data_IF_944170376487
#
_entry.id   IF_944170376487
#
_cell.length_a   1.000
_cell.length_b   1.000
_cell.length_c   1.000
_cell.angle_alpha   90.00
_cell.angle_beta   90.00
_cell.angle_gamma   90.00
#
_symmetry.space_group_name_H-M   'P 1'
#
loop_
_entity.id
_entity.type
_entity.pdbx_description
1 polymer ?
#
# COMPACT_ATOMS: atom_id res chain seq x y z
N UNK A 1 1.97 80.18 -33.45
CA UNK A 1 3.38 79.01 -33.18
C UNK A 1 2.18 78.77 -31.81
N UNK A 2 1.21 77.74 -31.64
CA UNK A 2 1.10 77.38 -30.46
C UNK A 2 1.78 75.81 -30.42
N UNK A 3 2.41 75.59 -29.52
CA UNK A 3 3.23 74.22 -29.05
C UNK A 3 2.28 73.34 -28.19
N UNK A 4 1.79 72.33 -28.77
CA UNK A 4 0.83 71.38 -27.78
C UNK A 4 2.02 70.52 -27.07
N UNK A 5 2.29 70.12 -26.20
CA UNK A 5 2.72 69.15 -25.38
C UNK A 5 1.88 67.89 -25.04
N UNK A 6 1.95 66.48 -25.45
CA UNK A 6 1.55 65.33 -25.13
C UNK A 6 2.21 64.82 -23.90
N UNK A 7 1.72 64.85 -22.75
CA UNK A 7 2.43 63.90 -22.14
C UNK A 7 1.58 62.61 -22.04
N UNK A 8 2.52 61.41 -22.66
CA UNK A 8 2.36 60.35 -22.98
C UNK A 8 1.96 59.45 -21.41
N UNK A 9 0.86 58.91 -20.71
CA UNK A 9 1.32 58.65 -19.57
C UNK A 9 0.85 56.85 -19.80
N UNK A 10 2.72 56.10 -19.24
CA UNK A 10 2.59 54.74 -19.46
C UNK A 10 2.23 54.19 -18.37
N UNK A 11 1.35 53.59 -18.19
CA UNK A 11 0.79 52.27 -17.11
C UNK A 11 1.80 51.27 -17.35
N UNK A 12 2.60 50.78 -15.99
CA UNK A 12 3.21 50.54 -16.12
C UNK A 12 2.87 49.18 -15.06
N UNK A 13 1.91 48.38 -15.73
CA UNK A 13 1.65 46.36 -15.29
C UNK A 13 2.18 45.70 -14.46
N UNK A 14 2.37 45.87 -12.96
CA UNK A 14 3.42 44.78 -12.38
C UNK A 14 2.30 43.72 -12.16
N UNK A 15 2.40 42.97 -13.21
CA UNK A 15 2.29 41.11 -12.78
C UNK A 15 3.03 40.84 -11.66
N UNK A 16 2.11 40.91 -10.62
CA UNK A 16 2.62 39.85 -9.19
C UNK A 16 2.58 38.64 -9.64
N UNK A 17 3.09 37.95 -10.24
CA UNK A 17 3.43 36.20 -10.06
C UNK A 17 3.47 35.75 -8.58
N UNK A 18 1.77 35.64 -8.07
CA UNK A 18 2.14 34.61 -7.16
C UNK A 18 2.08 33.52 -7.41
N UNK A 19 3.40 33.20 -6.74
CA UNK A 19 4.35 31.63 -6.47
C UNK A 19 3.13 31.22 -5.51
N UNK A 20 2.55 30.14 -5.65
CA UNK A 20 2.47 29.64 -4.03
C UNK A 20 3.22 28.65 -3.89
N UNK A 21 3.77 29.35 -2.84
CA UNK A 21 4.45 27.88 -1.91
C UNK A 21 3.68 26.17 -2.46
N UNK A 22 4.19 25.25 -3.27
CA UNK A 22 3.55 24.44 -2.79
C UNK A 22 3.89 24.05 -1.47
N UNK A 23 3.16 23.47 -0.37
CA UNK A 23 2.93 23.31 0.76
C UNK A 23 3.38 21.97 0.68
N UNK A 24 4.68 21.19 1.45
CA UNK A 24 5.37 20.20 1.56
C UNK A 24 4.19 18.97 1.99
N UNK A 25 3.75 17.91 1.00
CA UNK A 25 2.88 17.05 1.31
C UNK A 25 3.16 16.55 2.99
N UNK A 26 1.97 16.40 3.77
CA UNK A 26 1.95 15.57 5.36
C UNK A 26 2.51 15.03 5.18
N UNK A 27 3.68 14.42 6.24
CA UNK A 27 3.84 13.03 6.78
C UNK A 27 2.88 12.50 6.85
N UNK A 28 2.47 11.25 6.25
CA UNK A 28 1.14 10.00 6.88
C UNK A 28 1.31 8.93 7.70
N UNK A 29 0.73 8.98 8.67
CA UNK A 29 1.02 7.60 9.55
C UNK A 29 -0.19 6.28 9.19
N UNK A 30 0.14 5.58 9.09
CA UNK A 30 -1.06 4.76 8.81
C UNK A 30 -1.05 2.84 9.69
N UNK A 31 -1.81 2.12 9.73
CA UNK A 31 -1.99 1.17 9.81
C UNK A 31 -2.50 -0.05 8.84
N UNK A 32 -1.25 -1.08 8.71
CA UNK A 32 -1.81 -2.21 7.66
C UNK A 32 -2.17 -3.22 8.84
N UNK A 33 -3.54 -3.63 8.35
CA UNK A 33 -4.05 -5.15 8.70
C UNK A 33 -4.37 -6.49 7.43
N UNK A 34 -3.83 -7.41 7.43
CA UNK A 34 -3.50 -8.81 6.97
C UNK A 34 -5.07 -9.09 7.51
N UNK A 35 -6.09 -9.07 6.67
CA UNK A 35 -8.11 -9.76 6.81
C UNK A 35 -8.22 -11.27 5.96
N UNK A 36 -6.60 -11.14 5.11
CA UNK A 36 -6.66 -11.64 4.17
C UNK A 36 -6.51 -13.69 4.99
N UNK A 37 -5.55 -13.68 5.75
CA UNK A 37 -4.63 -14.73 6.51
C UNK A 37 -5.91 -14.96 8.05
N UNK A 38 -6.16 -13.88 8.54
CA UNK A 38 -6.91 -13.99 9.65
C UNK A 38 -8.59 -12.84 9.14
N UNK A 39 -9.66 -13.23 9.50
CA UNK A 39 -10.87 -13.09 9.38
C UNK A 39 -11.51 -11.72 10.77
N UNK A 40 -11.50 -10.85 10.15
CA UNK A 40 -11.84 -10.25 10.84
C UNK A 40 -13.37 -9.07 10.92
N UNK A 41 -13.92 -9.42 11.87
CA UNK A 41 -15.25 -8.95 11.81
C UNK A 41 -15.31 -6.92 11.42
N UNK A 42 -16.23 -6.74 10.72
CA UNK A 42 -16.50 -5.14 10.92
C UNK A 42 -16.36 -4.48 12.21
N UNK A 43 -17.11 -4.81 12.97
CA UNK A 43 -16.81 -4.16 14.72
C UNK A 43 -15.25 -4.27 15.26
N UNK A 44 -14.54 -4.91 15.01
CA UNK A 44 -13.42 -5.41 15.43
C UNK A 44 -12.39 -3.91 13.99
N UNK A 45 -12.33 -4.09 12.93
CA UNK A 45 -12.06 -3.19 12.22
C UNK A 45 -12.30 -1.78 12.36
N UNK A 46 -13.40 -1.33 12.63
CA UNK A 46 -14.49 -0.26 13.52
C UNK A 46 -13.15 0.27 14.63
N UNK A 47 -13.07 -1.02 15.44
CA UNK A 47 -12.35 -0.61 16.83
C UNK A 47 -10.79 -0.26 16.50
N UNK A 48 -10.39 -0.40 15.39
CA UNK A 48 -8.74 0.08 14.87
C UNK A 48 -8.98 0.93 14.57
N UNK A 49 -9.92 1.26 13.55
CA UNK A 49 -9.60 2.54 12.97
C UNK A 49 -10.55 3.63 14.49
N UNK A 50 -11.24 3.34 15.26
CA UNK A 50 -11.09 4.20 16.17
C UNK A 50 -9.92 4.77 16.90
N UNK A 51 -8.63 3.87 16.91
CA UNK A 51 -7.51 3.65 17.77
C UNK A 51 -6.59 4.85 16.42
N UNK A 52 -6.91 4.69 15.89
CA UNK A 52 -6.20 5.16 14.10
C UNK A 52 -6.26 6.57 15.01
N UNK A 53 -7.76 6.80 14.65
CA UNK A 53 -8.40 8.71 14.75
C UNK A 53 -7.79 9.06 16.12
N UNK A 54 -8.17 7.99 17.03
CA UNK A 54 -7.73 8.78 18.36
C UNK A 54 -6.53 9.15 18.40
N UNK A 55 -5.36 8.98 17.80
CA UNK A 55 -3.89 9.13 17.77
C UNK A 55 -3.46 9.72 16.83
N UNK A 56 -4.43 10.52 15.94
CA UNK A 56 -4.10 11.37 14.49
C UNK A 56 -3.30 10.55 13.47
N UNK A 57 -3.51 9.50 13.04
CA UNK A 57 -3.39 8.22 12.30
C UNK A 57 -4.24 8.79 11.06
N UNK A 58 -3.58 8.79 9.42
CA UNK A 58 -4.42 9.14 8.75
C UNK A 58 -4.88 7.99 7.75
N UNK A 59 -4.26 6.82 7.67
CA UNK A 59 -5.20 5.71 7.07
C UNK A 59 -4.96 4.35 7.58
N UNK A 60 -6.12 3.51 6.90
CA UNK A 60 -6.15 2.30 7.51
C UNK A 60 -5.17 0.96 6.31
N UNK A 61 -4.76 0.55 5.68
CA UNK A 61 -4.54 -0.38 4.78
C UNK A 61 -5.04 -1.59 5.12
N UNK A 62 -5.78 -2.16 3.82
CA UNK A 62 -6.71 -3.81 4.08
C UNK A 62 -5.97 -4.08 3.11
N UNK A 63 -5.10 -5.44 3.93
CA UNK A 63 -4.49 -6.25 2.83
C UNK A 63 -5.77 -7.19 2.84
N UNK A 64 -6.46 -7.46 1.81
CA UNK A 64 -7.33 -8.32 1.47
C UNK A 64 -7.45 -9.75 0.82
N UNK A 65 -6.46 -9.77 -0.05
CA UNK A 65 -6.05 -10.75 -1.49
C UNK A 65 -4.86 -11.21 -0.76
N UNK A 66 -4.96 -12.69 -0.81
CA UNK A 66 -3.76 -13.35 -0.82
C UNK A 66 -3.80 -15.06 -1.56
N UNK A 67 -3.00 -15.99 -1.15
CA UNK A 67 -2.66 -16.86 -1.90
C UNK A 67 -3.73 -18.06 -0.77
N UNK A 68 -4.34 -17.74 0.56
CA UNK A 68 -4.92 -18.53 1.38
C UNK A 68 -6.95 -17.93 0.93
N UNK A 69 -6.91 -16.47 0.84
CA UNK A 69 -8.66 -16.33 0.63
C UNK A 69 -8.53 -14.92 0.27
N UNK A 70 -9.46 -14.09 -0.22
CA UNK A 70 -10.00 -13.48 -1.07
C UNK A 70 -11.01 -12.74 0.52
N UNK A 71 -11.21 -11.75 1.06
CA UNK A 71 -12.09 -11.23 2.24
C UNK A 71 -12.86 -10.34 2.25
N UNK A 72 -13.22 -9.95 0.68
CA UNK A 72 -14.02 -8.64 0.24
C UNK A 72 -15.21 -9.35 -1.00
N UNK A 73 -16.17 -9.33 -0.51
CA UNK A 73 -16.46 -10.09 -1.98
C UNK A 73 -16.63 -8.37 -2.63
N UNK A 74 -16.20 -9.12 -3.93
CA UNK A 74 -17.09 -8.00 -5.25
C UNK A 74 -18.28 -8.45 -6.07
N UNK A 75 -18.42 -7.68 -6.97
CA UNK A 75 -19.65 -8.22 -7.80
C UNK A 75 -19.35 -9.14 -8.91
N UNK A 76 -19.79 -9.90 -9.05
CA UNK A 76 -18.98 -11.16 -10.53
C UNK A 76 -18.20 -12.35 -9.46
N UNK A 77 -18.11 -11.74 -8.13
CA UNK A 77 -17.40 -13.18 -7.89
C UNK A 77 -18.17 -13.76 -7.04
N UNK A 78 -17.55 -15.19 -6.69
CA UNK A 78 -18.38 -16.47 -6.33
C UNK A 78 -18.04 -16.55 -4.73
N UNK A 79 -19.00 -16.56 -4.05
CA UNK A 79 -18.93 -16.56 -2.28
C UNK A 79 -17.87 -17.46 -2.11
N UNK A 80 -17.00 -16.70 -0.64
CA UNK A 80 -15.88 -17.81 -0.34
C UNK A 80 -16.30 -18.73 0.81
N UNK A 81 -15.89 -19.80 1.23
CA UNK A 81 -16.40 -20.64 2.10
C UNK A 81 -15.69 -20.28 3.72
N UNK A 82 -15.25 -19.10 3.92
CA UNK A 82 -14.68 -18.39 4.77
C UNK A 82 -15.45 -16.95 4.98
N UNK A 83 -15.39 -16.20 6.35
CA UNK A 83 -15.90 -15.07 6.71
C UNK A 83 -15.55 -14.15 5.51
N UNK A 84 -16.10 -13.41 4.91
CA UNK A 84 -15.51 -11.99 3.89
C UNK A 84 -16.59 -11.00 4.02
N UNK A 85 -15.69 -9.64 4.07
CA UNK A 85 -16.62 -9.04 4.09
C UNK A 85 -17.69 -8.57 3.11
N UNK A 86 -19.02 -8.21 3.60
CA UNK A 86 -20.08 -7.63 2.35
C UNK A 86 -19.16 -6.43 1.56
N UNK A 87 -20.05 -6.47 0.55
CA UNK A 87 -20.14 -5.40 -0.35
C UNK A 87 -20.50 -4.00 0.63
N UNK A 88 -21.32 -4.07 1.09
CA UNK A 88 -21.99 -3.26 1.97
C UNK A 88 -21.60 -2.91 3.63
N UNK A 89 -20.93 -3.65 4.09
CA UNK A 89 -19.79 -3.83 4.97
C UNK A 89 -19.10 -2.90 5.08
N UNK A 90 -17.64 -3.08 3.27
CA UNK A 90 -17.11 -2.48 3.40
C UNK A 90 -17.04 -0.99 2.73
N UNK A 91 -18.64 -0.50 2.29
CA UNK A 91 -19.08 0.39 2.28
C UNK A 91 -19.54 1.41 3.39
N UNK A 92 -19.70 0.14 4.17
CA UNK A 92 -20.34 1.14 5.47
C UNK A 92 -18.85 1.49 6.34
N UNK A 93 -17.75 0.82 6.28
CA UNK A 93 -16.55 0.51 7.62
C UNK A 93 -16.21 2.33 6.22
N UNK A 94 -15.79 2.29 4.74
CA UNK A 94 -15.68 3.64 4.05
C UNK A 94 -15.97 4.89 4.88
N UNK A 95 -17.79 4.89 5.17
CA UNK A 95 -18.48 5.84 5.46
C UNK A 95 -17.54 5.99 7.21
N UNK A 96 -17.51 5.06 7.55
CA UNK A 96 -17.25 5.20 9.35
C UNK A 96 -15.75 5.66 9.40
N UNK A 97 -15.12 5.03 8.54
CA UNK A 97 -13.86 5.75 8.72
C UNK A 97 -13.28 7.31 8.19
N UNK A 98 -13.59 7.41 6.66
CA UNK A 98 -13.94 8.78 6.56
C UNK A 98 -14.28 9.85 7.12
N UNK A 99 -15.70 9.97 8.24
CA UNK A 99 -16.30 10.37 9.16
C UNK A 99 -14.74 11.11 10.20
N UNK A 100 -14.16 10.12 10.40
CA UNK A 100 -13.03 10.03 11.51
C UNK A 100 -11.49 10.66 10.96
N UNK A 101 -11.67 11.12 9.61
CA UNK A 101 -10.85 11.87 8.53
C UNK A 101 -9.39 10.56 8.27
N UNK A 102 -10.03 8.95 8.60
CA UNK A 102 -9.13 8.01 8.37
C UNK A 102 -9.25 7.23 6.88
N UNK A 103 -8.47 7.28 6.13
CA UNK A 103 -8.27 6.84 4.69
C UNK A 103 -8.30 5.40 4.53
N UNK A 104 -9.27 4.64 4.00
CA UNK A 104 -8.76 3.65 3.76
C UNK A 104 -8.44 2.92 2.21
N UNK A 105 -7.37 2.34 2.57
CA UNK A 105 -6.45 2.18 1.15
C UNK A 105 -6.85 0.43 0.92
N UNK A 106 -7.40 -0.35 -0.16
CA UNK A 106 -7.16 -1.28 -0.31
C UNK A 106 -5.41 -2.05 -1.03
N UNK A 107 -5.48 -2.63 -0.21
CA UNK A 107 -4.29 -3.88 -0.83
C UNK A 107 -4.11 -5.40 -1.14
N UNK A 108 -3.71 -5.16 -2.77
CA UNK A 108 -4.04 -6.48 -3.42
C UNK A 108 -2.80 -6.94 -3.75
N UNK A 109 -2.14 -8.26 -4.73
CA UNK A 109 -1.01 -8.76 -4.65
C UNK A 109 -1.00 -9.32 -6.21
N UNK A 110 -0.37 -8.01 -6.78
CA UNK A 110 -0.15 -8.68 -8.08
C UNK A 110 1.25 -8.70 -8.55
N UNK A 111 2.13 -9.44 -9.64
CA UNK A 111 1.31 -10.79 -10.01
C UNK A 111 1.21 -11.96 -9.11
N UNK A 112 2.17 -11.92 -8.07
CA UNK A 112 2.48 -12.76 -7.21
C UNK A 112 1.17 -12.48 -6.38
N UNK A 113 1.14 -13.44 -5.04
CA UNK A 113 -0.13 -13.80 -4.03
C UNK A 113 -1.60 -14.00 -4.35
N UNK A 114 -1.41 -14.49 -5.70
CA UNK A 114 -3.08 -14.44 -6.10
C UNK A 114 -3.44 -15.65 -6.56
N UNK A 115 -3.35 -16.03 -5.59
CA UNK A 115 -3.69 -17.81 -5.57
C UNK A 115 -4.98 -18.18 -5.23
N UNK A 116 -5.92 -17.18 -4.29
CA UNK A 116 -6.99 -17.53 -4.11
C UNK A 116 -7.98 -16.81 -5.16
N UNK A 117 -7.33 -15.61 -6.05
CA UNK A 117 -8.36 -14.86 -7.60
C UNK A 117 -7.99 -15.98 -8.58
N UNK A 118 -6.78 -16.62 -8.89
CA UNK A 118 -6.80 -17.20 -9.70
C UNK A 118 -7.22 -18.73 -9.63
N UNK A 119 -7.85 -19.49 -8.12
CA UNK A 119 -8.52 -20.24 -8.28
C UNK A 119 -10.25 -19.98 -8.16
N UNK A 120 -10.57 -18.81 -8.42
CA UNK A 120 -11.78 -18.45 -8.32
C UNK A 120 -12.30 -18.41 -9.88
N UNK A 121 -11.44 -17.56 -10.36
CA UNK A 121 -10.96 -17.24 -11.94
C UNK A 121 -11.14 -19.14 -12.74
N UNK A 122 -10.18 -20.07 -12.25
CA UNK A 122 -10.22 -21.25 -12.56
C UNK A 122 -11.42 -21.70 -12.40
N UNK A 123 -12.04 -21.39 -11.32
CA UNK A 123 -13.74 -22.22 -11.15
C UNK A 123 -14.86 -21.68 -12.11
N UNK A 124 -14.84 -19.98 -12.63
CA UNK A 124 -15.09 -19.53 -13.23
C UNK A 124 -15.16 -19.53 -14.40
N UNK A 125 -13.81 -19.77 -15.19
CA UNK A 125 -13.42 -19.52 -16.47
C UNK A 125 -12.29 -20.09 -16.60
N UNK A 126 -12.53 -21.25 -16.90
CA UNK A 126 -10.78 -22.58 -16.77
C UNK A 126 -10.08 -21.91 -18.10
N UNK A 127 -10.84 -21.43 -19.55
CA UNK A 127 -10.20 -20.80 -20.36
C UNK A 127 -9.28 -19.84 -20.17
N UNK A 128 -9.51 -18.75 -19.88
CA UNK A 128 -9.37 -17.45 -19.36
C UNK A 128 -8.29 -17.86 -18.02
N UNK A 129 -8.52 -18.63 -17.12
CA UNK A 129 -7.22 -19.03 -16.14
C UNK A 129 -6.15 -19.46 -16.50
N UNK A 130 -5.94 -20.44 -17.90
CA UNK A 130 -4.96 -20.89 -18.39
C UNK A 130 -4.50 -19.98 -19.00
N UNK A 131 -4.84 -19.50 -19.66
CA UNK A 131 -4.57 -17.70 -20.62
C UNK A 131 -3.54 -16.47 -19.56
N UNK A 132 -3.86 -16.76 -18.37
CA UNK A 132 -3.72 -15.51 -17.06
C UNK A 132 -2.70 -15.84 -15.73
N UNK A 133 -2.62 -17.46 -15.76
CA UNK A 133 -1.91 -17.87 -14.92
C UNK A 133 -0.22 -17.99 -15.28
N UNK A 134 0.90 -17.63 -14.63
CA UNK A 134 1.95 -18.32 -15.17
C UNK A 134 2.29 -19.54 -15.44
N UNK A 135 3.26 -20.38 -15.85
CA UNK A 135 3.44 -21.45 -16.29
C UNK A 135 4.43 -21.90 -15.28
N UNK A 136 4.81 -21.05 -14.11
CA UNK A 136 5.53 -21.05 -13.72
C UNK A 136 5.50 -21.45 -11.83
N UNK A 137 4.17 -21.12 -11.55
CA UNK A 137 3.33 -21.16 -10.20
C UNK A 137 1.87 -20.99 -10.67
N UNK A 138 1.21 -21.28 -9.76
CA UNK A 138 0.00 -21.63 -9.73
C UNK A 138 -0.35 -20.16 -9.14
N UNK A 139 0.33 -19.76 -8.12
CA UNK A 139 -0.24 -18.64 -7.39
C UNK A 139 0.42 -16.89 -7.95
N UNK A 140 0.85 -17.07 -9.38
CA UNK A 140 1.08 -16.03 -10.27
C UNK A 140 0.69 -15.76 -11.52
N UNK A 141 -0.08 -14.59 -11.23
CA UNK A 141 -0.70 -13.94 -12.60
C UNK A 141 0.55 -13.65 -13.79
N UNK A 142 0.46 -14.24 -15.12
CA UNK A 142 1.62 -14.23 -15.98
C UNK A 142 1.87 -12.72 -16.29
N UNK A 143 3.03 -12.45 -15.93
CA UNK A 143 3.59 -10.82 -15.75
C UNK A 143 4.95 -10.50 -17.21
N UNK A 144 4.74 -11.97 -17.78
CA UNK A 144 5.51 -11.78 -19.34
C UNK A 144 4.93 -11.00 -20.71
N UNK A 145 4.85 -10.21 -20.61
CA UNK A 145 3.92 -9.35 -21.59
C UNK A 145 2.84 -9.97 -21.91
N UNK A 146 2.23 -10.34 -21.04
CA UNK A 146 0.73 -10.88 -21.49
C UNK A 146 -0.13 -10.16 -21.10
N UNK A 147 -1.05 -9.96 -22.75
CA UNK A 147 -1.75 -8.90 -22.36
C UNK A 147 -3.45 -9.33 -21.87
N UNK A 148 -3.92 -10.61 -22.15
CA UNK A 148 -4.58 -11.39 -21.11
C UNK A 148 -4.33 -11.11 -19.47
N UNK A 149 -3.73 -11.58 -18.97
CA UNK A 149 -2.85 -11.54 -18.12
C UNK A 149 -3.56 -9.85 -17.40
N UNK A 150 -2.69 -8.66 -18.03
CA UNK A 150 -2.48 -7.57 -17.86
C UNK A 150 -4.13 -7.14 -17.82
N UNK A 151 -4.89 -7.17 -18.87
CA UNK A 151 -6.39 -7.20 -18.81
C UNK A 151 -7.13 -7.28 -17.99
N UNK A 152 -6.98 -8.66 -17.52
CA UNK A 152 -7.57 -9.15 -16.45
C UNK A 152 -7.70 -8.31 -15.22
N UNK A 153 -6.27 -8.76 -14.57
CA UNK A 153 -5.61 -7.73 -13.55
C UNK A 153 -6.21 -6.68 -13.29
N UNK A 154 -6.39 -5.60 -14.42
CA UNK A 154 -6.60 -4.27 -14.82
C UNK A 154 -8.44 -4.21 -14.46
N UNK A 155 -9.05 -5.11 -15.31
CA UNK A 155 -10.33 -5.26 -15.10
C UNK A 155 -10.81 -5.70 -12.98
N UNK A 156 -10.12 -6.52 -12.15
CA UNK A 156 -10.44 -6.44 -11.08
C UNK A 156 -9.63 -5.68 -10.24
N UNK A 157 -8.82 -5.25 -10.77
CA UNK A 157 -8.43 -3.42 -10.21
C UNK A 157 -9.61 -2.40 -9.66
N UNK A 158 -10.33 -2.48 -11.36
CA UNK A 158 -11.32 -1.44 -11.76
C UNK A 158 -12.59 -1.68 -10.48
N UNK A 159 -12.86 -2.91 -10.46
CA UNK A 159 -13.76 -3.14 -9.33
C UNK A 159 -13.49 -3.04 -8.05
N UNK A 160 -12.62 -3.37 -7.07
CA UNK A 160 -11.58 -2.63 -6.53
C UNK A 160 -12.25 -0.98 -5.55
N UNK A 161 -11.48 -0.54 -7.09
CA UNK A 161 -11.36 0.86 -7.12
C UNK A 161 -13.09 1.76 -6.88
N UNK A 162 -13.67 1.15 -7.59
CA UNK A 162 -15.23 1.26 -7.33
C UNK A 162 -15.96 0.58 -6.26
N UNK A 163 -15.60 -0.36 -5.43
CA UNK A 163 -16.00 -0.53 -3.93
C UNK A 163 -15.58 0.38 -2.74
N UNK A 164 -14.16 0.77 -3.21
CA UNK A 164 -13.42 1.58 -2.30
C UNK A 164 -13.59 2.83 -2.76
N UNK A 165 -13.87 3.86 -3.38
CA UNK A 165 -14.45 4.80 -4.23
C UNK A 165 -14.49 5.59 -2.63
N UNK A 166 -13.89 7.04 -2.58
CA UNK A 166 -13.88 7.58 -1.25
C UNK A 166 -13.74 9.41 -2.02
N UNK A 167 -14.89 9.71 -2.03
CA UNK A 167 -14.73 11.37 -2.40
C UNK A 167 -14.54 12.08 -1.85
N UNK A 168 -14.28 11.66 -0.15
CA UNK A 168 -13.67 12.74 0.62
C UNK A 168 -12.49 13.03 0.86
N UNK A 169 -11.74 11.77 0.02
CA UNK A 169 -9.81 11.69 0.02
C UNK A 169 -9.89 11.93 -1.61
N UNK A 170 -10.87 12.22 -2.90
CA UNK A 170 -10.61 12.49 -4.00
C UNK A 170 -9.43 13.40 -4.12
N UNK A 171 -8.30 12.66 -5.46
CA UNK A 171 -7.26 13.08 -5.48
C UNK A 171 -5.77 12.35 -4.91
N UNK A 172 -6.16 12.35 -3.91
CA UNK A 172 -5.16 12.02 -2.43
C UNK A 172 -5.41 10.11 -2.34
N UNK A 173 -6.61 9.62 -3.15
CA UNK A 173 -6.68 7.93 -2.56
C UNK A 173 -5.81 7.20 -3.08
N UNK A 174 -5.70 6.24 -2.53
CA UNK A 174 -4.51 5.04 -3.09
C UNK A 174 -4.68 3.85 -3.04
N UNK A 175 -3.78 2.58 -3.63
CA UNK A 175 -4.46 1.71 -3.65
C UNK A 175 -2.89 0.85 -3.74
N UNK A 176 -2.49 -0.13 -2.64
CA UNK A 176 -1.39 -1.28 -3.34
C UNK A 176 -1.41 -1.83 -4.50
N UNK A 177 -0.82 -1.99 -5.34
CA UNK A 177 -1.09 -3.28 -6.56
C UNK A 177 0.08 -4.49 -6.43
N UNK A 178 0.15 -4.54 -5.85
CA UNK A 178 1.29 -5.80 -5.33
C UNK A 178 2.73 -5.19 -5.31
N UNK A 179 4.04 -6.46 -5.89
CA UNK A 179 4.86 -6.08 -6.32
C UNK A 179 5.98 -7.10 -5.11
N UNK A 180 5.04 -7.49 -4.23
CA UNK A 180 4.99 -8.54 -3.14
C UNK A 180 6.31 -10.09 -3.11
N UNK A 181 7.21 -10.55 -3.36
CA UNK A 181 8.02 -11.90 -3.24
C UNK A 181 7.29 -12.06 -4.31
N UNK A 182 7.29 -11.75 -5.59
CA UNK A 182 7.59 -11.82 -7.34
C UNK A 182 8.54 -12.81 -7.72
N UNK A 183 8.39 -14.41 -8.23
CA UNK A 183 9.04 -15.12 -8.47
C UNK A 183 9.83 -14.78 -10.29
N UNK A 184 10.85 -14.78 -10.03
CA UNK A 184 11.65 -14.61 -11.03
C UNK A 184 11.89 -13.03 -11.53
N UNK A 185 10.92 -11.80 -10.76
CA UNK A 185 10.95 -10.53 -10.84
C UNK A 185 12.33 -9.86 -10.60
N UNK A 186 13.22 -10.32 -10.22
CA UNK A 186 14.82 -9.73 -9.61
C UNK A 186 15.43 -10.11 -11.55
N UNK A 187 15.37 -11.29 -11.93
CA UNK A 187 15.96 -11.32 -13.52
C UNK A 187 15.33 -11.14 -14.36
N UNK A 188 13.92 -10.96 -14.45
CA UNK A 188 12.98 -10.34 -15.57
C UNK A 188 12.50 -8.65 -15.11
N UNK A 189 13.27 -8.20 -14.80
CA UNK A 189 13.34 -6.93 -14.30
C UNK A 189 11.86 -5.87 -15.30
N UNK A 190 12.46 -6.10 -16.65
CA UNK A 190 11.94 -5.31 -17.56
C UNK A 190 10.12 -5.99 -17.72
N UNK A 191 10.06 -7.36 -17.68
CA UNK A 191 8.31 -7.52 -17.60
C UNK A 191 7.87 -7.12 -16.14
N UNK A 192 8.35 -7.33 -15.53
CA UNK A 192 8.02 -7.04 -14.38
C UNK A 192 7.45 -5.80 -14.34
N UNK A 193 8.47 -4.74 -14.09
CA UNK A 193 8.30 -3.21 -14.11
C UNK A 193 7.29 -2.74 -15.47
N UNK A 194 7.45 -3.27 -16.74
CA UNK A 194 5.75 -3.35 -17.03
C UNK A 194 4.71 -3.55 -16.94
N UNK A 195 4.00 -4.71 -16.49
CA UNK A 195 3.07 -5.37 -16.04
C UNK A 195 2.62 -4.13 -14.76
N UNK A 196 3.60 -3.83 -14.11
CA UNK A 196 3.10 -3.31 -12.95
C UNK A 196 2.76 -1.51 -13.15
N UNK A 197 3.16 -0.88 -14.27
CA UNK A 197 3.34 0.33 -14.64
C UNK A 197 2.14 0.48 -15.71
N UNK A 198 1.66 -0.88 -16.13
CA UNK A 198 -0.24 -0.94 -17.00
C UNK A 198 -1.33 -1.29 -15.70
N UNK A 199 -0.67 -1.99 -14.49
CA UNK A 199 -1.75 -1.58 -13.51
C UNK A 199 -1.89 0.02 -12.82
N UNK A 200 -0.79 0.24 -12.43
CA UNK A 200 -0.41 1.82 -12.22
C UNK A 200 -1.02 2.65 -13.49
N UNK A 201 -0.99 2.70 -14.86
CA UNK A 201 -1.98 3.55 -15.12
C UNK A 201 -3.38 3.23 -15.25
N UNK A 202 -3.67 1.71 -15.12
CA UNK A 202 -5.59 1.82 -14.79
C UNK A 202 -5.69 2.42 -13.47
N UNK A 203 -5.13 2.42 -12.58
CA UNK A 203 -5.27 3.02 -11.32
C UNK A 203 -5.21 4.75 -11.30
N UNK A 204 -4.05 5.08 -12.17
CA UNK A 204 -3.75 6.54 -12.27
C UNK A 204 -5.23 7.26 -12.62
N UNK A 205 -5.53 6.26 -14.13
CA UNK A 205 -7.15 6.80 -14.89
C UNK A 205 -8.14 6.82 -14.31
N UNK A 206 -8.57 6.06 -13.01
CA UNK A 206 -9.37 5.73 -12.33
C UNK A 206 -9.34 6.90 -10.88
N UNK A 207 -8.12 7.70 -10.67
CA UNK A 207 -7.88 9.20 -9.86
C UNK A 207 -7.45 8.11 -8.31
N UNK A 208 -6.48 7.14 -8.51
CA UNK A 208 -5.85 6.55 -7.60
C UNK A 208 -4.43 6.24 -7.39
N UNK A 209 -3.81 6.82 -6.52
CA UNK A 209 -2.51 6.46 -6.21
C UNK A 209 -1.92 5.46 -6.08
N UNK A 210 -1.62 4.84 -7.02
CA UNK A 210 -0.93 3.22 -7.00
C UNK A 210 0.45 3.53 -6.29
N UNK A 211 0.60 2.17 -5.33
CA UNK A 211 1.77 2.30 -3.95
C UNK A 211 2.28 0.65 -5.01
N UNK A 212 3.34 -0.04 -4.91
CA UNK A 212 3.71 -1.24 -4.65
C UNK A 212 4.93 -1.70 -3.55
N UNK A 213 5.15 -2.73 -3.23
CA UNK A 213 6.04 -3.14 -2.38
C UNK A 213 7.41 -3.47 -2.70
N UNK A 214 8.77 -2.74 -2.30
CA UNK A 214 9.46 -2.94 -2.86
C UNK A 214 10.65 -4.25 -2.87
N UNK A 215 10.40 -5.43 -2.37
CA UNK A 215 11.51 -6.42 -2.29
C UNK A 215 11.57 -7.04 -3.50
N UNK A 216 10.73 -6.83 -4.59
CA UNK A 216 11.13 -7.03 -5.92
C UNK A 216 11.32 -5.98 -7.13
N UNK A 217 11.93 -5.11 -6.46
CA UNK A 217 12.39 -3.68 -7.38
C UNK A 217 13.92 -4.01 -7.68
N UNK A 218 14.61 -3.91 -8.57
CA UNK A 218 15.85 -3.84 -9.02
C UNK A 218 16.24 -2.24 -9.04
N UNK A 219 17.76 -1.85 -8.94
CA UNK A 219 18.09 -0.52 -9.49
C UNK A 219 17.93 -0.13 -10.68
N UNK A 220 18.03 -1.32 -11.79
CA UNK A 220 17.62 -1.11 -12.81
C UNK A 220 16.26 -0.73 -13.24
N UNK A 221 15.34 -1.38 -12.48
CA UNK A 221 13.83 -1.55 -12.70
C UNK A 221 13.51 -0.10 -11.83
N UNK A 222 13.52 0.47 -11.22
CA UNK A 222 13.24 1.84 -10.74
C UNK A 222 13.71 3.07 -11.56
N UNK A 223 14.55 2.56 -12.77
CA UNK A 223 14.70 3.92 -13.77
C UNK A 223 13.73 3.70 -15.12
N UNK A 224 12.84 2.41 -14.74
CA UNK A 224 11.82 2.17 -15.76
C UNK A 224 10.09 2.41 -14.80
N UNK A 225 10.06 2.15 -13.87
CA UNK A 225 9.08 2.84 -13.12
C UNK A 225 8.25 3.57 -13.49
N UNK A 226 6.95 4.07 -13.66
CA UNK A 226 5.88 5.29 -13.85
C UNK A 226 6.17 6.13 -12.19
N UNK A 227 6.83 7.14 -12.32
CA UNK A 227 6.88 8.24 -11.20
C UNK A 227 6.10 8.07 -10.41
N UNK A 228 4.79 8.23 -11.09
CA UNK A 228 3.13 8.42 -10.03
C UNK A 228 3.05 7.07 -8.84
N UNK A 229 3.77 5.83 -9.44
CA UNK A 229 4.30 4.88 -8.04
C UNK A 229 4.67 4.84 -6.91
N UNK A 230 4.57 4.89 -5.90
CA UNK A 230 5.00 5.29 -4.68
C UNK A 230 5.50 3.42 -4.25
N UNK A 231 6.27 3.53 -2.95
CA UNK A 231 7.48 2.27 -3.18
C UNK A 231 7.09 2.10 -1.40
N UNK A 232 6.44 1.29 -1.02
CA UNK A 232 6.03 0.88 0.04
C UNK A 232 7.45 -0.12 0.54
N UNK A 233 8.08 0.10 1.07
CA UNK A 233 9.88 -0.40 1.44
C UNK A 233 9.86 -1.10 2.51
N UNK A 234 9.60 -2.83 3.07
CA UNK A 234 8.86 -2.72 4.23
C UNK A 234 11.18 -3.63 4.49
N UNK A 235 11.79 -4.05 3.42
CA UNK A 235 12.75 -5.63 3.36
C UNK A 235 13.25 -5.33 2.13
N UNK A 236 14.96 -5.88 2.49
CA UNK A 236 15.71 -6.00 1.50
C UNK A 236 16.11 -7.50 1.61
N UNK A 237 15.20 -8.17 0.62
CA UNK A 237 16.01 -9.25 0.36
C UNK A 237 17.56 -9.62 0.89
N UNK A 238 17.76 -10.74 1.13
CA UNK A 238 19.14 -11.93 1.23
C UNK A 238 20.37 -11.33 0.24
N UNK A 239 21.66 -11.38 1.17
CA UNK A 239 22.64 -10.95 -0.36
C UNK A 239 22.78 -11.45 -1.39
N UNK A 240 22.24 -12.75 -1.79
CA UNK A 240 22.04 -12.92 -3.03
C UNK A 240 21.26 -12.09 -4.06
N UNK A 241 20.65 -11.26 -3.81
CA UNK A 241 19.77 -9.97 -4.34
C UNK A 241 20.24 -8.26 -4.57
N UNK A 242 21.78 -8.80 -4.81
CA UNK A 242 22.80 -7.28 -4.59
C UNK A 242 22.32 -6.27 -6.03
N UNK A 243 21.44 -7.13 -6.70
CA UNK A 243 20.68 -5.84 -7.59
C UNK A 243 19.30 -4.91 -6.97
N UNK A 244 19.17 -5.46 -6.09
CA UNK A 244 17.56 -4.93 -5.02
C UNK A 244 17.71 -3.07 -5.02
N UNK A 245 16.89 -2.63 -5.30
CA UNK A 245 16.56 -1.17 -4.90
C UNK A 245 16.70 -0.85 -3.72
N UNK A 246 17.62 0.18 -3.66
CA UNK A 246 17.98 0.81 -1.87
C UNK A 246 16.79 2.09 -2.02
N UNK A 247 17.01 3.01 -1.17
CA UNK A 247 15.69 3.73 -0.51
C UNK A 247 16.33 4.80 -1.35
N UNK A 248 17.58 4.80 -1.36
CA UNK A 248 18.94 5.95 -1.73
C UNK A 248 18.33 5.87 -3.58
N UNK A 249 18.41 4.84 -4.09
CA UNK A 249 17.95 4.83 -5.32
C UNK A 249 16.67 5.23 -5.89
N UNK A 250 15.32 5.09 -5.09
CA UNK A 250 14.11 5.68 -5.56
C UNK A 250 14.39 6.38 -5.35
N UNK A 251 14.96 7.47 -4.17
CA UNK A 251 15.01 9.12 -4.37
C UNK A 251 15.76 9.48 -5.10
N UNK A 252 16.83 8.78 -5.91
CA UNK A 252 17.58 9.97 -6.94
C UNK A 252 16.70 9.31 -8.04
N UNK A 253 15.79 9.12 -8.44
CA UNK A 253 15.15 8.63 -9.55
C UNK A 253 13.47 9.49 -8.98
N UNK A 254 13.21 10.46 -7.43
CA UNK A 254 12.72 10.87 -7.17
C UNK A 254 10.73 10.11 -7.36
N UNK A 255 10.85 9.03 -6.51
CA UNK A 255 10.22 7.94 -6.42
C UNK A 255 9.54 8.23 -4.91
N UNK A 256 8.20 8.37 -4.62
CA UNK A 256 7.62 8.37 -3.19
C UNK A 256 8.13 7.31 -2.34
N UNK A 257 8.64 7.08 -1.30
CA UNK A 257 8.80 6.17 -0.08
C UNK A 257 7.83 6.15 0.49
N UNK A 258 7.24 5.16 1.04
CA UNK A 258 6.68 4.83 2.61
C UNK A 258 7.28 3.16 3.40
N UNK A 259 7.59 3.94 4.54
CA UNK A 259 8.34 3.26 5.36
C UNK A 259 7.78 2.14 6.32
N UNK A 260 7.49 0.77 5.58
CA UNK A 260 6.95 -0.28 6.00
C UNK A 260 8.31 -1.17 6.74
N UNK A 261 9.17 -0.56 7.68
CA UNK A 261 10.80 -1.26 7.99
C UNK A 261 10.40 -2.75 8.39
N UNK A 262 10.05 -3.76 8.40
CA UNK A 262 10.08 -5.45 8.81
C UNK A 262 10.23 -5.54 10.15
N UNK A 263 11.46 -5.30 10.35
CA UNK A 263 12.28 -5.37 11.83
C UNK A 263 11.72 -4.28 12.80
N UNK A 264 11.08 -3.07 12.04
CA UNK A 264 10.13 -2.10 13.72
C UNK A 264 8.43 -2.47 13.69
N UNK A 265 8.30 -2.16 12.33
CA UNK A 265 6.87 -2.25 12.05
C UNK A 265 6.09 -3.46 11.84
N UNK A 266 6.39 -4.16 12.04
CA UNK A 266 5.97 -5.55 11.52
C UNK A 266 5.81 -6.49 13.30
N UNK A 267 4.48 -6.32 13.10
CA UNK A 267 3.85 -7.88 14.33
C UNK A 267 2.96 -8.88 13.41
N UNK A 268 3.32 -9.66 14.36
CA UNK A 268 2.53 -11.31 13.62
C UNK A 268 1.47 -11.41 15.19
N UNK A 269 0.18 -10.93 15.19
CA UNK A 269 -0.45 -11.33 16.30
C UNK A 269 -0.73 -13.08 16.68
N UNK A 270 -0.87 -13.31 17.74
CA UNK A 270 -0.41 -14.99 18.43
C UNK A 270 -1.34 -15.12 19.64
N UNK A 271 -1.87 -16.19 19.87
CA UNK A 271 -2.28 -16.71 21.16
C UNK A 271 -1.28 -16.86 22.18
N UNK A 272 -0.10 -16.92 21.59
CA UNK A 272 1.27 -17.17 22.05
C UNK A 272 1.86 -15.77 23.04
N UNK A 273 1.22 -14.40 22.26
CA UNK A 273 1.83 -13.25 23.17
C UNK A 273 1.08 -13.14 24.25
N UNK A 274 2.03 -12.97 25.42
CA UNK A 274 1.60 -12.64 26.80
C UNK A 274 1.53 -10.91 26.48
N UNK A 275 1.16 -10.23 27.54
CA UNK A 275 0.76 -9.03 27.99
C UNK A 275 2.66 -8.13 27.95
N UNK A 276 3.38 -8.63 28.82
CA UNK A 276 4.92 -8.68 28.70
C UNK A 276 5.30 -8.50 27.71
N UNK A 277 4.88 -9.15 26.59
CA UNK A 277 5.43 -9.72 25.17
C UNK A 277 5.36 -8.69 24.18
N UNK A 278 3.91 -7.74 24.60
CA UNK A 278 3.46 -6.34 23.90
C UNK A 278 4.03 -5.15 24.73
N UNK A 279 4.20 -5.01 25.61
CA UNK A 279 4.89 -3.96 26.32
C UNK A 279 6.56 -4.08 25.82
N UNK A 280 7.20 -5.29 25.19
CA UNK A 280 8.54 -5.30 24.73
C UNK A 280 8.62 -5.08 23.58
N UNK A 281 7.44 -5.34 23.07
CA UNK A 281 7.43 -5.01 21.37
C UNK A 281 6.76 -3.45 21.66
N UNK A 282 6.26 -2.51 22.40
CA UNK A 282 6.44 -1.27 22.29
C UNK A 282 7.49 -0.36 22.56
N UNK A 283 8.02 -1.02 23.52
CA UNK A 283 9.64 -0.52 23.99
C UNK A 283 10.58 -0.29 22.51
N UNK A 284 10.48 -1.74 22.00
CA UNK A 284 11.17 -1.80 20.67
C UNK A 284 10.52 -0.71 19.84
N UNK A 285 9.12 -0.58 19.46
CA UNK A 285 8.98 0.81 18.82
C UNK A 285 9.50 1.97 19.05
N UNK A 286 9.11 2.12 20.43
CA UNK A 286 9.89 3.44 20.86
C UNK A 286 11.05 3.81 20.70
N UNK A 287 12.28 2.80 20.64
CA UNK A 287 13.43 2.55 20.60
C UNK A 287 13.99 2.95 19.19
N UNK A 288 13.24 1.82 18.48
CA UNK A 288 13.75 1.86 16.91
C UNK A 288 13.24 2.62 15.83
N UNK A 289 11.89 3.09 16.08
CA UNK A 289 11.36 3.28 15.20
C UNK A 289 11.81 4.90 14.87
N UNK A 290 11.84 5.14 13.60
CA UNK A 290 12.07 6.53 13.33
C UNK A 290 11.64 6.80 11.67
N UNK A 291 11.17 7.93 10.92
CA UNK A 291 10.58 7.91 9.68
C UNK A 291 11.43 7.03 8.72
N UNK A 292 13.15 7.51 8.75
CA UNK A 292 14.24 7.28 7.79
C UNK A 292 15.06 6.34 8.30
N UNK A 293 14.30 5.39 8.77
CA UNK A 293 15.25 4.20 9.42
C UNK A 293 14.54 2.63 8.71
N UNK A 294 15.12 1.68 7.79
CA UNK A 294 14.70 1.20 6.93
C UNK A 294 15.42 -0.36 7.15
N UNK A 295 14.52 -1.01 6.51
CA UNK A 295 15.25 -2.70 7.41
C UNK A 295 16.35 -2.80 5.88
N UNK A 296 17.53 -2.99 5.84
CA UNK A 296 18.58 -3.42 5.15
C UNK A 296 19.09 -4.76 4.93
N UNK A 297 19.90 -5.12 4.51
CA UNK A 297 19.86 -6.74 4.05
C UNK A 297 20.87 -6.96 5.91
N UNK A 298 22.36 -5.87 5.95
CA UNK A 298 22.97 -5.81 7.00
C UNK A 298 22.67 -5.39 8.03
N UNK A 299 21.85 -4.23 7.99
CA UNK A 299 21.29 -3.21 9.24
C UNK A 299 19.57 -2.86 8.86
N UNK A 300 19.20 -3.97 9.96
CA UNK A 300 17.90 -3.47 10.17
C UNK A 300 17.17 -2.35 10.58
N UNK A 301 18.32 -1.62 11.13
CA UNK A 301 18.17 0.24 11.69
C UNK A 301 18.92 1.25 10.76
N UNK A 302 18.69 1.05 9.28
CA UNK A 302 19.83 1.52 8.49
C UNK A 302 19.07 3.18 8.59
N UNK A 303 20.07 4.43 8.40
CA UNK A 303 19.41 5.45 8.70
C UNK A 303 19.66 5.87 7.09
N UNK A 304 18.95 6.65 6.38
CA UNK A 304 18.81 7.10 4.83
C UNK A 304 19.10 8.88 5.33
N UNK A 305 19.60 9.34 5.28
CA UNK A 305 20.07 10.76 5.09
C UNK A 305 19.10 11.86 4.17
N UNK A 306 18.49 11.50 2.99
CA UNK A 306 17.62 12.19 2.44
C UNK A 306 16.67 11.58 1.62
N UNK A 307 15.68 10.96 2.08
CA UNK A 307 14.74 10.02 1.93
C UNK A 307 13.31 10.52 1.19
N UNK A 308 12.89 10.46 -0.32
CA UNK A 308 11.44 11.00 0.05
C UNK A 308 10.29 10.62 0.79
N UNK A 309 10.51 10.40 1.68
CA UNK A 309 9.14 9.73 2.18
C UNK A 309 8.16 10.52 2.51
N UNK A 310 6.98 9.85 2.28
CA UNK A 310 5.69 10.23 2.55
C UNK A 310 4.52 9.73 3.65
N UNK A 311 5.03 8.55 4.22
CA UNK A 311 4.73 8.31 5.20
C UNK A 311 5.29 6.66 5.98
N UNK A 312 5.02 6.39 6.75
CA UNK A 312 4.66 4.66 7.18
C UNK A 312 3.79 3.98 8.15
N UNK A 313 4.06 2.91 8.29
CA UNK A 313 2.72 2.30 8.93
C UNK A 313 3.47 1.10 9.46
N UNK A 314 2.86 1.02 10.51
CA UNK A 314 2.24 -0.44 11.25
C UNK A 314 1.86 -1.33 10.75
N UNK A 315 2.39 -2.57 10.55
CA UNK A 315 1.83 -3.52 9.35
C UNK A 315 1.39 -4.98 10.25
N UNK A 316 0.50 -5.75 10.67
CA UNK A 316 -0.12 -6.66 11.58
C UNK A 316 -0.29 -7.84 10.51
N UNK A 317 0.26 -8.62 10.61
CA UNK A 317 0.36 -9.97 9.20
C UNK A 317 -0.17 -11.00 10.21
N UNK A 318 -1.22 -11.76 9.67
CA UNK A 318 -2.45 -13.21 9.73
C UNK A 318 -1.50 -14.28 10.28
N UNK A 319 -0.57 -14.60 10.26
CA UNK A 319 0.17 -16.05 9.86
C UNK A 319 0.05 -16.85 11.29
N UNK A 320 -0.22 -15.96 12.40
CA UNK A 320 -0.03 -16.85 13.63
C UNK A 320 -1.80 -16.13 14.80
N UNK A 321 -2.32 -16.00 13.83
CA UNK A 321 -3.49 -15.09 14.29
C UNK A 321 -5.15 -15.82 14.32
N UNK A 322 -4.79 -17.16 13.57
CA UNK A 322 -5.90 -17.78 12.92
C UNK A 322 -6.75 -18.37 14.65
N UNK A 323 -6.37 -18.68 15.98
CA UNK A 323 -7.03 -19.07 16.83
C UNK A 323 -7.07 -17.92 17.70
N UNK A 324 -6.87 -16.09 17.61
CA UNK A 324 -7.37 -14.92 18.13
C UNK A 324 -8.89 -14.82 17.85
N UNK A 325 -9.70 -14.75 18.73
CA UNK A 325 -10.65 -14.19 19.35
C UNK A 325 -10.66 -12.93 18.48
N UNK A 326 -11.67 -11.80 18.18
CA UNK A 326 -12.04 -10.49 17.72
C UNK A 326 -10.96 -9.73 18.86
N UNK A 327 -11.73 -9.93 19.90
CA UNK A 327 -11.36 -9.08 21.34
C UNK A 327 -9.68 -9.44 21.65
N UNK A 328 -9.03 -10.42 22.10
CA UNK A 328 -7.66 -10.54 21.96
C UNK A 328 -6.80 -9.60 21.11
N UNK A 329 -7.07 -10.02 19.19
CA UNK A 329 -6.85 -9.49 18.40
C UNK A 329 -6.71 -7.41 18.79
N UNK A 330 -7.99 -7.02 19.24
CA UNK A 330 -7.67 -5.60 19.51
C UNK A 330 -6.50 -5.04 21.13
N UNK A 331 -6.97 -6.38 21.96
CA UNK A 331 -6.13 -6.49 22.78
C UNK A 331 -4.46 -6.47 22.79
N UNK A 332 -3.76 -6.87 21.27
CA UNK A 332 -2.79 -7.14 21.10
C UNK A 332 -2.16 -5.51 20.50
N UNK A 333 -3.16 -5.30 19.27
CA UNK A 333 -2.87 -4.19 18.25
C UNK A 333 -3.03 -3.13 18.75
N UNK A 334 -4.44 -3.28 19.22
CA UNK A 334 -4.39 -1.03 20.04
C UNK A 334 -3.25 -0.56 21.18
N UNK A 335 -2.44 -0.79 22.16
CA UNK A 335 -1.32 -0.67 22.65
C UNK A 335 -0.28 -0.20 21.43
N UNK A 336 0.02 -1.39 20.44
CA UNK A 336 1.09 -1.03 19.60
C UNK A 336 1.13 0.08 18.82
N UNK A 337 -0.54 0.13 17.89
CA UNK A 337 -1.20 1.66 17.36
C UNK A 337 -0.60 2.54 17.78
N UNK A 338 -1.31 2.98 19.23
CA UNK A 338 -1.01 3.90 19.96
C UNK A 338 0.75 4.25 20.13
N UNK A 339 1.03 3.46 20.43
CA UNK A 339 2.64 3.38 20.65
C UNK A 339 3.29 4.12 19.31
N UNK A 340 2.98 3.00 18.25
CA UNK A 340 3.38 4.41 17.18
C UNK A 340 3.08 5.15 16.59
N UNK A 341 2.02 5.62 16.83
CA UNK A 341 1.05 6.89 16.50
C UNK A 341 1.51 7.60 17.37
N UNK A 342 1.77 7.52 18.49
CA UNK A 342 2.78 8.76 19.20
C UNK A 342 4.13 9.21 19.49
N UNK A 343 4.89 8.23 18.33
CA UNK A 343 6.24 8.38 18.14
C UNK A 343 6.13 9.66 17.15
N UNK A 344 7.49 10.98 17.37
CA UNK A 344 7.28 12.09 16.97
C UNK A 344 8.50 11.87 15.79
#
# INVERSE_FOLDING_TARGET
MKWGFSIGLSLMLIFTTFQSEAVAPKFQKGVNIDIARKDYSLETIKGIVDTIAKYDGDYLQLHFADDQHHAVDLPGMSPMKRDTLSYEEIKTLIKYSNKRDVMVVPDIDFPSHAGALLQQLKKQDKARYKTVVSDFSTNTVDYFDNQEAVKWSSEYLKDVMSLFEQPKFKGEQRIVIGGDEVPGAMDHQKAFVHFMNKLAETAKNKGYQPQIWNDSLTKQGVQQLDAHVSVLYWNQHEATHRQQAHVEDLAKANISVFNYNASTLYFLPSSQHSKQTIQQQQQFIERYYADNRFNYFNDAHHVVAQPNIQGSALSFWGEHAETLSQQEILQQLQPLIKTYLTQN
#
